data_IF_294973157599
#
_entry.id   IF_294973157599
#
_cell.length_a   1.000
_cell.length_b   1.000
_cell.length_c   1.000
_cell.angle_alpha   90.00
_cell.angle_beta   90.00
_cell.angle_gamma   90.00
#
_symmetry.space_group_name_H-M   'P 1'
#
loop_
_entity.id
_entity.type
_entity.pdbx_description
1 polymer ?
#
# COMPACT_ATOMS: atom_id res chain seq x y z
N UNK A 1 37.41 -9.54 9.74
CA UNK A 1 36.64 -10.57 8.66
C UNK A 1 35.77 -9.31 8.34
N UNK A 2 35.29 -9.17 6.94
CA UNK A 2 34.46 -7.92 6.38
C UNK A 2 32.78 -8.80 6.80
N UNK A 3 32.45 -7.92 7.74
CA UNK A 3 30.91 -7.69 7.90
C UNK A 3 29.97 -8.14 6.71
N UNK A 4 28.95 -9.77 7.06
CA UNK A 4 28.52 -10.00 5.91
C UNK A 4 27.03 -8.73 5.82
N UNK A 5 27.65 -8.60 4.83
CA UNK A 5 26.35 -6.95 4.34
C UNK A 5 25.53 -7.56 3.67
N UNK A 6 25.42 -9.06 2.87
CA UNK A 6 24.24 -8.98 2.61
C UNK A 6 22.72 -9.11 2.77
N UNK A 7 21.54 -8.82 2.33
CA UNK A 7 20.48 -8.71 2.80
C UNK A 7 19.37 -9.05 1.91
N UNK A 8 18.68 -9.86 1.95
CA UNK A 8 17.68 -10.57 0.90
C UNK A 8 16.70 -9.92 1.23
N UNK A 9 15.73 -9.03 0.67
CA UNK A 9 14.24 -9.12 0.71
C UNK A 9 13.34 -10.00 -0.24
N UNK A 10 12.37 -10.02 0.37
CA UNK A 10 10.99 -11.38 -0.38
C UNK A 10 10.08 -10.53 -0.27
N UNK A 11 9.21 -10.43 -0.94
CA UNK A 11 7.97 -9.72 -1.87
C UNK A 11 7.67 -10.34 -2.82
N UNK A 12 6.01 -9.96 -3.60
CA UNK A 12 5.55 -10.44 -4.77
C UNK A 12 4.26 -9.67 -4.57
N UNK A 13 3.75 -10.20 -6.26
CA UNK A 13 2.11 -9.93 -5.55
C UNK A 13 2.07 -8.56 -6.29
N UNK A 14 1.49 -7.85 -5.70
CA UNK A 14 1.07 -6.30 -5.69
C UNK A 14 1.80 -5.67 -5.69
N UNK A 15 1.34 -4.21 -6.42
CA UNK A 15 2.55 -2.94 -5.92
C UNK A 15 2.76 -2.42 -4.23
N UNK A 16 1.27 -2.77 -3.57
CA UNK A 16 1.24 -2.88 -1.86
C UNK A 16 2.38 -3.25 -1.28
N UNK A 17 2.87 -4.68 -1.93
CA UNK A 17 3.71 -5.43 -0.80
C UNK A 17 5.26 -4.89 -1.94
N UNK A 18 4.98 -5.12 -2.85
CA UNK A 18 6.84 -4.84 -3.70
C UNK A 18 7.46 -3.56 -3.54
N UNK A 19 6.70 -2.65 -3.98
CA UNK A 19 6.70 -0.85 -3.72
C UNK A 19 7.71 -0.60 -2.50
N UNK A 20 7.07 -0.63 -1.47
CA UNK A 20 7.86 -0.48 0.17
C UNK A 20 8.98 -1.26 0.15
N UNK A 21 9.30 -2.73 -0.79
CA UNK A 21 10.76 -3.75 -0.42
C UNK A 21 11.70 -3.00 -1.18
N UNK A 22 10.94 -2.66 -2.49
CA UNK A 22 11.96 -1.62 -3.37
C UNK A 22 12.70 -0.21 -2.67
N UNK A 23 11.70 0.41 -2.05
CA UNK A 23 12.18 1.88 -1.26
C UNK A 23 12.82 1.42 -0.07
N UNK A 24 12.69 0.17 0.43
CA UNK A 24 13.69 0.31 1.23
C UNK A 24 14.78 -0.45 1.23
N UNK A 25 15.43 -1.64 0.15
CA UNK A 25 16.27 -2.20 -0.59
C UNK A 25 17.37 -1.16 -0.97
N UNK A 26 16.38 0.27 -1.94
CA UNK A 26 17.49 0.91 -2.48
C UNK A 26 17.57 1.75 -1.29
N UNK A 27 16.91 2.11 -0.48
CA UNK A 27 17.83 2.82 0.97
C UNK A 27 18.87 1.54 1.41
N UNK A 28 18.75 0.89 1.31
CA UNK A 28 20.34 -0.10 2.04
C UNK A 28 21.03 0.10 1.33
N UNK A 29 20.81 -0.11 0.28
CA UNK A 29 21.64 0.31 -0.90
C UNK A 29 22.56 1.40 -0.81
N UNK A 30 22.07 2.17 -0.97
CA UNK A 30 22.67 4.11 -0.09
C UNK A 30 23.50 3.90 0.75
N UNK A 31 23.32 2.85 1.96
CA UNK A 31 23.89 2.89 3.16
C UNK A 31 24.96 2.11 2.84
N UNK A 32 25.18 1.21 1.68
CA UNK A 32 26.48 0.63 1.37
C UNK A 32 26.27 -1.36 1.65
N UNK A 33 24.82 -1.88 1.67
CA UNK A 33 24.29 -2.84 2.12
C UNK A 33 24.37 -3.52 0.49
N UNK A 34 24.46 -5.35 0.29
CA UNK A 34 24.13 -5.98 -0.84
C UNK A 34 22.85 -6.02 -0.77
N UNK A 35 21.83 -5.69 -1.37
CA UNK A 35 20.17 -6.15 -1.41
C UNK A 35 20.49 -6.70 -2.61
N UNK A 36 19.68 -8.01 -2.41
CA UNK A 36 18.80 -8.99 -3.35
C UNK A 36 17.51 -8.77 -3.40
N UNK A 37 16.48 -9.05 -4.27
CA UNK A 37 15.06 -8.41 -4.22
C UNK A 37 14.73 -9.98 -4.61
N UNK A 38 14.11 -10.77 -4.11
CA UNK A 38 13.50 -12.16 -4.70
C UNK A 38 11.72 -11.85 -4.78
N UNK A 39 11.46 -11.88 -5.76
CA UNK A 39 10.17 -11.89 -6.27
C UNK A 39 9.03 -12.76 -7.20
N UNK A 40 8.06 -12.85 -7.26
CA UNK A 40 7.65 -13.76 -8.19
C UNK A 40 7.42 -13.05 -9.66
N UNK A 41 6.73 -13.52 -10.65
CA UNK A 41 6.69 -12.91 -11.71
C UNK A 41 5.91 -11.41 -11.64
N UNK A 42 5.09 -12.15 -11.03
CA UNK A 42 3.70 -10.48 -11.04
C UNK A 42 4.08 -9.64 -10.39
N UNK A 43 5.55 -9.64 -9.37
CA UNK A 43 5.75 -8.40 -8.67
C UNK A 43 6.86 -7.55 -9.93
N UNK A 44 6.96 -8.17 -10.36
CA UNK A 44 8.83 -7.75 -11.49
C UNK A 44 8.03 -6.52 -12.10
N UNK A 45 7.19 -6.37 -12.48
CA UNK A 45 6.67 -4.80 -12.95
C UNK A 45 6.31 -3.92 -11.75
N UNK A 46 6.32 -3.89 -10.82
CA UNK A 46 6.77 -2.85 -9.93
C UNK A 46 7.82 -2.67 -9.07
N UNK A 47 8.98 -3.47 -9.53
CA UNK A 47 10.80 -3.43 -9.19
C UNK A 47 11.58 -2.90 -9.93
N UNK A 48 11.21 -2.19 -11.37
CA UNK A 48 11.76 -1.61 -12.28
C UNK A 48 13.06 -0.68 -11.55
N UNK A 49 12.28 -0.17 -10.46
CA UNK A 49 13.48 0.88 -9.91
C UNK A 49 14.38 0.33 -9.01
N UNK A 50 14.08 -0.97 -9.06
CA UNK A 50 15.41 -1.26 -7.83
C UNK A 50 16.69 -1.56 -8.64
N UNK A 51 17.53 -1.29 -7.56
CA UNK A 51 18.82 -0.87 -8.19
C UNK A 51 19.95 -1.77 -7.58
N UNK A 52 19.34 -2.69 -7.04
CA UNK A 52 20.39 -4.24 -6.75
C UNK A 52 19.92 -5.20 -7.24
N UNK A 53 20.46 -6.43 -7.06
CA UNK A 53 20.13 -7.75 -8.26
C UNK A 53 18.33 -8.18 -7.81
N UNK A 54 17.68 -8.10 -8.46
CA UNK A 54 16.39 -8.81 -9.01
C UNK A 54 16.68 -10.09 -8.85
N UNK A 55 15.69 -11.49 -8.04
CA UNK A 55 15.66 -12.82 -8.30
C UNK A 55 14.46 -12.58 -8.65
N UNK A 56 13.76 -14.14 -9.69
CA UNK A 56 12.37 -14.04 -10.06
C UNK A 56 12.17 -15.26 -9.73
N UNK A 57 11.58 -15.88 -9.01
CA UNK A 57 11.39 -17.61 -8.33
C UNK A 57 9.69 -17.64 -8.37
N UNK A 58 9.13 -19.07 -8.81
CA UNK A 58 8.03 -19.74 -9.03
C UNK A 58 7.66 -19.34 -7.28
N UNK A 59 6.30 -18.85 -7.53
CA UNK A 59 5.32 -18.83 -6.42
C UNK A 59 3.95 -19.17 -6.62
N UNK A 60 3.18 -19.65 -6.84
CA UNK A 60 1.55 -20.11 -5.98
C UNK A 60 0.71 -19.94 -4.72
N UNK A 61 -0.31 -20.05 -4.51
CA UNK A 61 -1.53 -20.02 -3.63
C UNK A 61 -1.83 -21.06 -4.06
N UNK A 62 -2.14 -21.88 -2.63
CA UNK A 62 -2.71 -22.97 -2.86
C UNK A 62 -4.51 -22.97 -2.42
N UNK A 63 -5.10 -22.53 -4.38
CA UNK A 63 -6.54 -22.29 -4.23
C UNK A 63 -7.36 -22.69 -5.52
N UNK A 64 -8.41 -23.10 -5.41
CA UNK A 64 -9.14 -23.65 -6.39
C UNK A 64 -9.44 -25.19 -6.74
N UNK A 65 -9.87 -25.38 -7.64
CA UNK A 65 -10.02 -27.15 -7.82
C UNK A 65 -8.34 -27.74 -7.75
N UNK A 66 -8.89 -28.88 -7.68
CA UNK A 66 -7.79 -30.59 -7.97
C UNK A 66 -6.93 -29.77 -8.67
N UNK A 67 -7.13 -29.78 -9.91
CA UNK A 67 -6.35 -29.72 -11.24
C UNK A 67 -5.23 -28.23 -11.03
N UNK A 68 -6.06 -27.08 -10.16
CA UNK A 68 -5.22 -25.57 -9.96
C UNK A 68 -4.13 -26.16 -8.34
N UNK A 69 -4.74 -26.77 -7.60
CA UNK A 69 -3.71 -27.16 -6.66
C UNK A 69 -2.73 -28.16 -6.77
N UNK A 70 -2.53 -29.18 -7.77
CA UNK A 70 -1.43 -29.60 -8.32
C UNK A 70 -0.47 -28.96 -8.73
N UNK A 71 -0.71 -27.85 -10.00
CA UNK A 71 -0.29 -27.08 -10.57
C UNK A 71 0.67 -26.17 -9.32
N UNK A 72 -0.09 -25.64 -8.48
CA UNK A 72 0.17 -24.47 -7.49
C UNK A 72 1.45 -25.74 -6.57
N UNK A 73 1.03 -26.87 -5.94
CA UNK A 73 2.33 -27.37 -5.49
C UNK A 73 3.06 -27.69 -5.76
N UNK A 74 3.46 -28.00 -7.75
CA UNK A 74 4.76 -28.06 -8.11
C UNK A 74 5.22 -26.79 -8.20
N UNK A 75 4.04 -25.73 -8.76
CA UNK A 75 5.16 -24.31 -8.72
C UNK A 75 5.65 -24.02 -7.49
N UNK A 76 4.97 -24.47 -6.07
CA UNK A 76 5.72 -24.17 -4.81
C UNK A 76 6.68 -25.10 -4.64
N UNK A 77 7.20 -26.17 -5.17
CA UNK A 77 7.93 -27.01 -5.30
C UNK A 77 9.38 -26.37 -6.23
N UNK A 78 9.22 -26.33 -7.42
CA UNK A 78 10.01 -25.30 -8.06
C UNK A 78 10.44 -23.94 -7.79
N UNK A 79 9.89 -23.35 -6.58
CA UNK A 79 10.24 -21.97 -6.07
C UNK A 79 11.07 -22.32 -4.69
N UNK A 80 10.77 -23.77 -4.47
CA UNK A 80 11.89 -23.98 -2.92
C UNK A 80 12.74 -23.97 -3.30
N UNK A 81 12.97 -25.25 -4.52
CA UNK A 81 14.84 -25.51 -5.15
C UNK A 81 15.25 -24.19 -5.40
N UNK A 82 14.23 -23.06 -6.13
CA UNK A 82 15.31 -22.12 -6.55
C UNK A 82 15.43 -21.29 -5.57
N UNK A 83 14.84 -21.29 -4.09
CA UNK A 83 15.04 -20.30 -3.06
C UNK A 83 16.55 -21.07 -1.85
N UNK A 84 16.65 -22.38 -2.34
CA UNK A 84 17.88 -23.04 -1.45
C UNK A 84 19.02 -22.74 -2.59
N UNK A 85 18.68 -22.64 -3.78
CA UNK A 85 19.71 -22.27 -4.69
C UNK A 85 20.66 -21.00 -4.14
N UNK A 86 19.48 -20.02 -4.49
CA UNK A 86 19.84 -18.54 -4.03
C UNK A 86 19.79 -17.98 -3.20
N UNK A 87 19.88 -18.55 -1.81
CA UNK A 87 19.73 -18.66 -0.17
C UNK A 87 21.23 -18.76 -0.49
N UNK A 88 21.65 -19.81 -0.40
CA UNK A 88 23.02 -21.37 -0.39
C UNK A 88 23.88 -19.92 -1.35
N UNK A 89 23.50 -19.31 -2.65
CA UNK A 89 24.49 -18.30 -3.48
C UNK A 89 24.72 -17.01 -3.05
N UNK A 90 23.59 -16.36 -2.04
CA UNK A 90 23.83 -15.32 -1.57
C UNK A 90 24.34 -15.19 0.11
N UNK A 91 23.88 -16.43 0.89
CA UNK A 91 24.28 -16.10 2.33
C UNK A 91 24.33 -15.25 2.56
N UNK A 92 22.64 -14.35 2.65
CA UNK A 92 22.21 -13.28 3.55
C UNK A 92 22.47 -13.64 4.99
N UNK A 93 22.65 -11.93 5.61
CA UNK A 93 22.49 -11.77 7.09
C UNK A 93 21.83 -11.60 7.36
N UNK A 94 20.76 -10.78 6.51
CA UNK A 94 19.39 -10.61 6.93
C UNK A 94 18.36 -11.27 6.24
N UNK A 95 17.23 -11.99 6.31
CA UNK A 95 15.92 -12.10 5.29
C UNK A 95 14.93 -11.37 6.16
N UNK A 96 14.01 -10.75 4.83
CA UNK A 96 13.14 -9.62 5.27
C UNK A 96 11.99 -9.59 4.08
N UNK A 97 10.72 -10.20 5.28
CA UNK A 97 9.51 -10.64 4.19
C UNK A 97 9.00 -9.12 4.49
N UNK A 98 8.31 -8.51 2.90
CA UNK A 98 7.60 -7.93 2.97
C UNK A 98 5.94 -8.51 2.81
N UNK A 99 5.85 -9.58 3.08
CA UNK A 99 4.80 -10.20 2.85
C UNK A 99 4.61 -11.38 1.27
N UNK A 100 3.55 -11.38 0.58
CA UNK A 100 2.82 -12.39 -0.67
C UNK A 100 3.46 -13.67 0.19
N UNK A 101 2.39 -14.28 -1.35
CA UNK A 101 2.94 -15.88 -1.12
C UNK A 101 4.58 -16.67 -1.71
N UNK A 102 4.98 -15.18 -2.38
CA UNK A 102 6.38 -15.60 -3.26
C UNK A 102 7.39 -15.61 -1.86
N UNK A 103 7.07 -14.82 -0.59
CA UNK A 103 7.93 -14.91 0.23
C UNK A 103 7.96 -15.40 1.19
N UNK A 104 7.03 -17.10 0.69
CA UNK A 104 6.99 -18.42 1.92
C UNK A 104 8.27 -19.19 1.30
N UNK A 105 8.18 -19.64 0.05
CA UNK A 105 9.71 -20.43 0.23
C UNK A 105 11.00 -19.89 0.92
N UNK A 106 11.52 -18.46 0.45
CA UNK A 106 12.44 -18.00 1.19
C UNK A 106 12.65 -18.16 2.30
N UNK A 107 11.99 -17.52 3.31
CA UNK A 107 11.58 -17.59 4.42
C UNK A 107 11.41 -19.01 5.20
N UNK A 108 11.19 -20.23 4.62
CA UNK A 108 11.20 -21.42 4.86
C UNK A 108 12.36 -22.21 5.01
N UNK A 109 13.44 -21.35 3.65
CA UNK A 109 14.55 -22.11 3.83
C UNK A 109 15.69 -21.54 4.49
N UNK A 110 15.10 -20.38 4.92
CA UNK A 110 16.12 -19.30 6.09
C UNK A 110 16.00 -19.45 7.47
N UNK A 111 14.70 -20.32 7.60
CA UNK A 111 14.53 -20.86 8.60
C UNK A 111 15.63 -22.31 9.01
N UNK A 112 15.38 -23.15 8.12
CA UNK A 112 16.57 -23.92 7.95
C UNK A 112 18.18 -23.66 7.88
N UNK A 113 18.25 -22.32 7.13
CA UNK A 113 19.55 -21.97 7.34
C UNK A 113 19.77 -21.16 9.25
N UNK A 114 18.84 -20.58 9.23
CA UNK A 114 19.13 -19.99 10.60
C UNK A 114 20.10 -20.32 11.80
N UNK A 115 20.27 -22.14 11.59
CA UNK A 115 21.22 -22.46 13.10
C UNK A 115 22.52 -22.75 12.37
N UNK A 116 22.69 -22.89 10.66
CA UNK A 116 24.36 -22.98 10.17
C UNK A 116 25.02 -21.69 9.37
N UNK A 117 24.07 -20.95 9.23
CA UNK A 117 24.34 -19.54 8.54
C UNK A 117 24.19 -18.02 9.05
N UNK A 118 23.60 -18.22 10.67
CA UNK A 118 22.97 -17.48 11.43
C UNK A 118 21.89 -16.17 10.40
N UNK A 119 21.41 -16.59 9.67
CA UNK A 119 20.06 -16.24 9.02
C UNK A 119 18.90 -15.46 10.04
N UNK A 120 19.43 -13.84 10.43
CA UNK A 120 17.78 -13.30 11.25
C UNK A 120 16.99 -13.19 9.68
N UNK A 121 15.65 -13.60 10.48
CA UNK A 121 14.30 -13.19 9.51
C UNK A 121 13.83 -12.27 10.09
N UNK A 122 13.20 -10.79 9.69
CA UNK A 122 12.05 -10.07 9.92
C UNK A 122 11.16 -9.67 9.23
N UNK A 123 10.30 -9.29 9.54
CA UNK A 123 8.69 -8.96 8.50
C UNK A 123 8.53 -7.74 8.66
N UNK A 124 7.82 -6.84 7.55
CA UNK A 124 7.65 -5.80 7.74
C UNK A 124 5.69 -6.25 7.14
N UNK A 125 4.53 -5.85 8.04
CA UNK A 125 3.27 -5.81 7.81
C UNK A 125 2.85 -4.45 7.11
N UNK A 126 2.28 -4.45 5.89
CA UNK A 126 1.73 -2.95 5.25
C UNK A 126 0.58 -2.69 6.04
N UNK A 127 -0.23 -3.53 6.16
CA UNK A 127 -1.91 -3.59 6.50
C UNK A 127 -1.96 -3.31 7.77
N UNK A 128 -3.26 -2.57 8.31
CA UNK A 128 -3.56 -2.88 9.50
C UNK A 128 -3.76 -4.26 10.04
N UNK A 129 -4.10 -5.83 9.62
CA UNK A 129 -4.42 -6.96 9.61
C UNK A 129 -2.94 -7.46 8.81
N UNK A 130 -2.33 -8.35 10.11
CA UNK A 130 -0.72 -9.48 9.64
C UNK A 130 -1.57 -10.45 8.32
N UNK A 131 -0.87 -10.31 7.04
CA UNK A 131 -1.34 -11.02 6.37
C UNK A 131 -0.68 -12.68 6.72
N UNK A 132 -1.29 -13.84 5.88
CA UNK A 132 -1.39 -15.15 6.06
C UNK A 132 0.19 -15.57 5.85
N UNK A 133 0.90 -15.43 5.27
CA UNK A 133 2.88 -15.41 5.07
C UNK A 133 3.41 -14.92 6.70
N UNK A 134 2.87 -13.43 6.45
CA UNK A 134 4.15 -12.93 7.80
C UNK A 134 3.73 -13.44 8.93
N UNK A 135 2.08 -13.75 8.84
CA UNK A 135 1.46 -14.39 10.44
C UNK A 135 1.88 -15.83 10.90
N UNK A 136 2.25 -17.04 9.64
CA UNK A 136 2.98 -18.28 9.58
C UNK A 136 4.44 -17.91 10.59
N UNK A 137 5.22 -16.87 9.45
CA UNK A 137 6.76 -17.08 10.36
C UNK A 137 6.65 -15.64 11.31
N UNK A 138 5.45 -15.34 12.10
CA UNK A 138 6.21 -14.63 13.30
C UNK A 138 6.83 -15.25 14.04
N UNK A 139 6.66 -16.83 14.76
CA UNK A 139 6.98 -17.31 15.48
C UNK A 139 8.90 -17.44 15.49
N UNK A 140 9.19 -17.29 14.27
CA UNK A 140 10.74 -17.85 13.97
C UNK A 140 11.08 -16.11 13.28
N UNK A 141 10.46 -15.17 13.36
CA UNK A 141 11.22 -13.60 12.90
C UNK A 141 11.22 -13.13 14.39
N UNK A 142 12.94 -12.38 13.90
CA UNK A 142 13.77 -11.74 15.31
C UNK A 142 12.96 -10.40 15.57
N UNK A 143 12.74 -9.41 14.37
CA UNK A 143 11.60 -8.49 14.81
C UNK A 143 10.43 -8.59 13.58
N UNK A 144 9.34 -7.40 13.96
CA UNK A 144 8.08 -7.46 13.45
C UNK A 144 8.28 -5.99 12.93
N UNK A 145 8.57 -5.38 11.99
CA UNK A 145 7.94 -4.28 11.25
C UNK A 145 6.27 -4.01 10.94
N UNK A 146 5.86 -2.70 11.70
CA UNK A 146 4.79 -2.58 11.36
C UNK A 146 4.32 -0.72 10.81
N UNK A 147 3.53 -1.05 9.57
CA UNK A 147 2.56 0.02 9.09
C UNK A 147 1.61 1.08 10.31
N UNK A 148 1.00 0.20 10.50
CA UNK A 148 -0.26 0.66 11.74
C UNK A 148 0.55 0.37 13.07
N UNK A 149 0.27 1.50 14.13
CA UNK A 149 0.78 1.38 15.47
C UNK A 149 -0.38 0.24 15.92
N UNK A 150 -1.28 -0.32 15.70
CA UNK A 150 -2.28 -2.00 16.16
C UNK A 150 -2.16 -2.46 14.90
N UNK A 151 -1.82 -3.84 14.93
CA UNK A 151 -1.95 -4.70 13.78
C UNK A 151 -2.77 -5.60 14.39
N UNK A 152 -4.36 -6.08 14.27
CA UNK A 152 -5.30 -7.01 14.09
C UNK A 152 -4.74 -8.34 13.41
N UNK A 153 -5.05 -9.30 14.77
CA UNK A 153 -4.71 -11.01 14.74
C UNK A 153 -3.51 -11.04 15.12
N UNK A 154 -2.51 -10.22 15.68
CA UNK A 154 -1.07 -10.19 16.33
C UNK A 154 -1.34 -10.69 17.54
N UNK A 155 -0.64 -12.11 18.20
CA UNK A 155 -0.99 -12.47 19.44
C UNK A 155 -0.37 -11.80 20.62
N UNK A 156 -0.08 -11.40 21.75
CA UNK A 156 0.20 -9.98 22.90
C UNK A 156 1.79 -10.61 22.74
N UNK A 157 1.78 -12.33 22.58
CA UNK A 157 3.30 -12.75 23.10
C UNK A 157 4.36 -12.25 22.00
N UNK A 158 4.21 -11.63 21.05
CA UNK A 158 4.98 -10.95 20.01
C UNK A 158 4.79 -9.82 19.73
N UNK A 159 4.32 -8.64 20.76
CA UNK A 159 4.30 -7.04 21.26
C UNK A 159 6.18 -7.11 21.44
N UNK A 160 6.78 -8.05 21.75
CA UNK A 160 7.86 -7.31 22.68
C UNK A 160 9.12 -7.04 21.89
N UNK A 161 9.10 -7.51 20.41
CA UNK A 161 9.61 -7.99 19.05
C UNK A 161 9.15 -6.87 18.01
N UNK A 162 7.92 -6.66 18.06
CA UNK A 162 6.69 -5.80 17.41
C UNK A 162 7.20 -4.15 17.12
N UNK A 163 8.02 -3.60 16.27
CA UNK A 163 8.29 -1.72 16.18
C UNK A 163 7.37 -0.93 15.17
N UNK A 164 6.55 -0.36 15.60
CA UNK A 164 6.03 0.74 14.64
C UNK A 164 6.96 1.49 13.95
N UNK A 165 7.31 1.42 12.09
CA UNK A 165 8.08 1.69 11.96
C UNK A 165 7.32 2.44 10.85
N UNK A 166 6.29 2.49 10.91
CA UNK A 166 5.57 3.09 9.23
C UNK A 166 5.96 2.34 7.61
N UNK A 167 5.63 2.92 6.89
CA UNK A 167 5.67 2.37 5.39
C UNK A 167 6.95 2.83 4.73
N UNK A 168 7.83 1.70 3.74
CA UNK A 168 8.86 2.61 3.40
C UNK A 168 9.03 3.61 2.23
N UNK A 169 9.00 4.50 2.02
CA UNK A 169 8.64 5.50 0.86
C UNK A 169 9.60 6.08 0.75
N UNK A 170 9.48 6.85 -0.59
CA UNK A 170 10.59 7.64 -1.35
C UNK A 170 10.24 9.32 -1.01
N UNK A 171 9.19 9.52 -0.17
CA UNK A 171 8.87 10.91 0.48
C UNK A 171 9.78 10.80 1.87
N UNK A 172 10.70 11.64 1.91
CA UNK A 172 11.92 11.72 3.06
C UNK A 172 10.89 12.36 4.72
N UNK A 173 9.92 13.20 4.24
CA UNK A 173 8.70 13.61 5.44
C UNK A 173 7.19 13.71 5.05
N UNK A 174 6.87 13.83 6.06
CA UNK A 174 5.35 14.27 6.18
C UNK A 174 5.53 16.16 5.47
N UNK A 175 4.87 15.80 4.08
CA UNK A 175 4.52 17.35 3.53
C UNK A 175 3.87 18.23 4.41
N UNK A 176 4.83 19.16 4.89
CA UNK A 176 4.38 20.17 5.99
C UNK A 176 3.25 21.52 4.73
N UNK A 177 1.83 21.15 4.75
CA UNK A 177 0.94 22.04 4.03
C UNK A 177 0.63 23.14 4.62
N UNK A 178 1.55 24.10 4.64
CA UNK A 178 0.42 25.69 5.58
C UNK A 178 -0.73 25.98 4.87
N UNK A 179 -1.51 25.95 5.72
CA UNK A 179 -3.27 26.16 5.52
C UNK A 179 -3.63 25.34 3.96
N UNK A 180 -5.00 24.71 3.73
CA UNK A 180 -5.98 24.56 2.89
C UNK A 180 -6.10 26.54 2.37
N UNK A 181 -5.81 26.57 0.87
CA UNK A 181 -5.79 27.97 0.22
C UNK A 181 -7.45 28.00 0.39
N UNK A 182 -7.63 28.80 1.22
CA UNK A 182 -9.38 29.32 1.81
C UNK A 182 -9.86 30.02 0.35
N UNK A 183 -8.78 30.83 -0.42
CA UNK A 183 -9.14 31.52 -1.41
C UNK A 183 -8.65 30.69 -2.81
N UNK A 184 -8.81 29.48 -2.76
CA UNK A 184 -8.88 28.84 -3.87
C UNK A 184 -10.62 28.41 -4.57
N UNK A 185 -10.50 28.73 -5.78
CA UNK A 185 -11.99 29.21 -6.45
C UNK A 185 -12.69 27.40 -6.37
N UNK A 186 -11.53 26.75 -6.45
CA UNK A 186 -12.24 25.57 -6.86
C UNK A 186 -11.70 24.50 -6.12
N UNK A 187 -12.27 23.35 -5.63
CA UNK A 187 -11.86 22.13 -4.90
C UNK A 187 -11.52 21.24 -5.89
N UNK A 188 -10.17 20.44 -5.73
CA UNK A 188 -9.50 19.18 -6.65
C UNK A 188 -9.74 17.98 -5.28
N UNK A 189 -10.59 17.55 -6.56
CA UNK A 189 -11.45 16.42 -6.52
C UNK A 189 -10.23 15.14 -6.95
N UNK A 190 -9.70 14.20 -6.47
CA UNK A 190 -8.75 13.28 -6.95
C UNK A 190 -9.52 11.89 -7.18
N UNK A 191 -9.88 10.89 -8.21
CA UNK A 191 -10.74 9.48 -8.21
C UNK A 191 -9.74 8.71 -9.05
N UNK A 192 -9.54 7.94 -7.63
CA UNK A 192 -8.43 6.78 -8.52
C UNK A 192 -8.37 5.64 -7.89
N UNK A 193 -8.13 3.73 -8.34
CA UNK A 193 -8.72 2.98 -7.87
C UNK A 193 -7.35 1.96 -7.12
N UNK A 194 -6.39 3.12 -7.15
CA UNK A 194 -5.11 2.54 -6.81
C UNK A 194 -4.48 2.03 -8.30
N UNK A 195 -3.18 0.93 -8.54
CA UNK A 195 -2.43 0.48 -9.18
C UNK A 195 -3.33 -0.03 -10.55
N UNK A 196 -4.19 -0.64 -10.22
CA UNK A 196 -5.23 -1.07 -11.10
C UNK A 196 -6.21 -0.44 -11.71
N UNK A 197 -6.44 0.95 -11.31
CA UNK A 197 -7.52 1.40 -11.51
C UNK A 197 -9.17 0.49 -10.53
N UNK A 198 -10.45 1.29 -10.81
CA UNK A 198 -11.70 0.63 -10.45
C UNK A 198 -13.13 1.28 -11.07
N UNK A 199 -13.41 0.24 -11.83
CA UNK A 199 -14.73 0.64 -12.35
C UNK A 199 -15.35 0.81 -11.27
N UNK A 200 -15.89 -0.05 -10.28
CA UNK A 200 -16.64 0.60 -9.31
C UNK A 200 -16.91 2.09 -8.45
N UNK A 201 -15.95 1.96 -8.56
CA UNK A 201 -15.36 3.54 -7.71
C UNK A 201 -16.27 5.02 -8.79
N UNK A 202 -15.51 4.40 -9.93
CA UNK A 202 -15.82 5.74 -10.84
C UNK A 202 -17.62 5.81 -11.27
N UNK A 203 -18.15 4.47 -11.11
CA UNK A 203 -19.82 4.44 -11.28
C UNK A 203 -20.48 4.53 -10.55
N UNK A 204 -20.20 4.79 -8.84
CA UNK A 204 -20.61 4.77 -8.02
C UNK A 204 -20.54 6.55 -7.69
N UNK A 205 -19.42 7.22 -7.76
CA UNK A 205 -19.03 8.48 -8.41
C UNK A 205 -19.72 8.99 -9.40
N UNK A 206 -19.86 8.31 -10.50
CA UNK A 206 -20.44 9.42 -11.62
C UNK A 206 -22.36 9.32 -11.80
N UNK A 207 -22.62 8.40 -10.78
CA UNK A 207 -23.97 8.01 -9.69
C UNK A 207 -24.52 9.25 -9.32
N UNK A 208 -23.17 9.69 -8.24
CA UNK A 208 -23.50 10.78 -7.17
C UNK A 208 -23.11 11.99 -8.64
N UNK A 209 -22.28 12.08 -9.14
CA UNK A 209 -22.11 13.58 -9.86
C UNK A 209 -22.91 14.02 -10.63
N UNK A 210 -23.38 12.90 -11.19
CA UNK A 210 -25.06 13.33 -12.16
C UNK A 210 -25.85 14.38 -11.74
N UNK A 211 -25.94 14.06 -9.73
CA UNK A 211 -27.09 14.60 -9.32
C UNK A 211 -26.54 15.94 -8.88
N UNK A 212 -25.38 16.56 -8.72
CA UNK A 212 -24.97 17.69 -8.14
C UNK A 212 -25.48 18.95 -8.73
N UNK A 213 -25.78 19.83 -8.18
CA UNK A 213 -25.84 21.43 -9.20
C UNK A 213 -25.45 21.79 -9.88
N UNK A 214 -25.43 22.57 -11.06
CA UNK A 214 -24.61 23.55 -11.61
C UNK A 214 -23.82 24.28 -11.19
N UNK A 215 -24.31 24.66 -9.37
CA UNK A 215 -23.60 25.50 -8.91
C UNK A 215 -22.43 24.58 -8.11
N UNK A 216 -22.67 23.49 -7.99
CA UNK A 216 -22.03 22.77 -6.77
C UNK A 216 -20.76 22.38 -8.09
N UNK A 217 -20.88 22.00 -9.36
CA UNK A 217 -19.88 21.23 -10.52
C UNK A 217 -18.90 22.58 -10.79
N UNK A 218 -19.33 23.52 -10.75
CA UNK A 218 -18.92 24.65 -10.96
C UNK A 218 -17.26 24.98 -10.05
N UNK A 219 -17.96 24.35 -8.89
CA UNK A 219 -16.57 24.30 -7.71
C UNK A 219 -15.93 23.55 -7.77
N UNK A 220 -15.89 22.33 -9.06
CA UNK A 220 -15.25 21.42 -8.58
C UNK A 220 -14.57 21.41 -10.10
N UNK A 221 -12.90 20.81 -9.30
CA UNK A 221 -11.92 20.51 -11.11
C UNK A 221 -11.49 19.06 -10.74
N UNK A 222 -11.73 17.77 -11.24
CA UNK A 222 -11.96 16.20 -11.01
C UNK A 222 -10.37 16.01 -11.64
N UNK A 223 -9.84 15.18 -11.14
CA UNK A 223 -8.63 14.06 -11.41
C UNK A 223 -8.93 12.75 -11.70
N UNK A 224 -9.11 12.72 -13.01
CA UNK A 224 -9.93 10.96 -12.65
C UNK A 224 -8.73 10.02 -13.29
N UNK A 225 -8.20 8.99 -12.05
CA UNK A 225 -7.98 7.73 -13.09
C UNK A 225 -8.48 6.87 -13.43
N UNK A 226 -9.02 6.42 -15.03
CA UNK A 226 -10.43 5.66 -15.24
C UNK A 226 -9.80 4.51 -16.08
N UNK A 227 -10.22 3.10 -15.87
CA UNK A 227 -10.29 2.45 -16.87
C UNK A 227 -10.34 2.09 -18.29
N UNK A 228 -9.92 2.02 -19.47
CA UNK A 228 -10.14 2.28 -20.49
C UNK A 228 -11.24 2.16 -20.97
N UNK A 229 -12.00 0.74 -20.44
CA UNK A 229 -13.28 0.36 -20.24
C UNK A 229 -14.64 1.41 -20.19
N UNK A 230 -14.25 2.71 -19.06
CA UNK A 230 -14.90 3.59 -19.01
C UNK A 230 -14.80 5.14 -19.80
N UNK A 231 -13.57 4.83 -19.97
CA UNK A 231 -13.21 6.68 -20.25
C UNK A 231 -13.97 6.95 -21.27
N UNK A 232 -15.01 6.82 -22.07
CA UNK A 232 -15.63 7.29 -23.29
C UNK A 232 -17.10 7.61 -22.77
N UNK A 233 -17.38 6.83 -21.63
CA UNK A 233 -18.18 6.85 -20.31
C UNK A 233 -18.60 8.03 -19.59
N UNK A 234 -17.03 8.30 -19.15
CA UNK A 234 -16.91 9.47 -18.33
C UNK A 234 -16.84 10.70 -19.10
N UNK A 235 -15.85 10.41 -20.09
CA UNK A 235 -15.74 11.86 -21.05
C UNK A 235 -17.08 12.70 -21.64
N UNK A 236 -18.51 11.68 -21.92
CA UNK A 236 -19.15 11.53 -22.05
C UNK A 236 -19.91 12.47 -20.99
N UNK A 237 -20.45 12.03 -20.35
CA UNK A 237 -20.98 12.12 -18.82
C UNK A 237 -20.34 13.87 -18.41
N UNK A 238 -18.72 13.94 -18.16
CA UNK A 238 -18.60 14.91 -17.69
C UNK A 238 -18.58 16.63 -19.06
N UNK A 239 -18.70 15.90 -19.77
CA UNK A 239 -18.78 16.85 -21.08
C UNK A 239 -20.68 17.48 -21.15
N UNK A 240 -21.35 16.66 -20.63
CA UNK A 240 -22.56 16.97 -20.57
C UNK A 240 -22.85 17.87 -19.65
N UNK A 241 -22.28 17.64 -18.65
CA UNK A 241 -22.76 18.14 -17.06
C UNK A 241 -21.76 19.39 -17.19
N UNK A 242 -20.61 20.30 -18.15
CA UNK A 242 -19.79 21.22 -17.82
C UNK A 242 -19.17 20.96 -17.42
N UNK A 243 -18.11 20.04 -16.82
CA UNK A 243 -17.63 19.58 -15.59
C UNK A 243 -16.05 20.32 -16.44
N UNK A 244 -15.18 20.69 -15.22
CA UNK A 244 -13.86 20.78 -15.64
C UNK A 244 -13.08 19.18 -15.44
N UNK A 245 -12.61 19.13 -15.65
CA UNK A 245 -12.05 17.42 -15.66
C UNK A 245 -10.29 17.07 -16.42
N UNK A 246 -9.23 16.70 -15.79
CA UNK A 246 -8.66 15.73 -16.56
C UNK A 246 -8.56 14.25 -16.19
N UNK A 247 -8.57 13.71 -17.18
CA UNK A 247 -8.95 12.27 -17.53
C UNK A 247 -7.85 11.45 -18.17
N UNK A 248 -6.98 10.43 -17.57
CA UNK A 248 -6.28 9.53 -17.49
C UNK A 248 -6.13 8.01 -17.07
N UNK A 249 -6.05 7.03 -18.24
CA UNK A 249 -5.90 5.87 -17.90
C UNK A 249 -4.86 5.62 -16.52
N UNK A 250 -3.63 5.76 -16.59
CA UNK A 250 -2.35 5.59 -15.74
C UNK A 250 -1.67 7.37 -15.35
N UNK A 251 -1.27 7.76 -14.08
CA UNK A 251 -0.47 8.63 -13.65
C UNK A 251 0.94 8.63 -13.33
N UNK A 252 1.78 8.92 -14.06
CA UNK A 252 3.39 8.04 -13.52
C UNK A 252 3.38 9.17 -12.45
N UNK A 253 3.38 10.63 -12.31
CA UNK A 253 3.83 11.00 -11.41
C UNK A 253 2.73 11.48 -10.14
N UNK A 254 2.42 10.82 -9.64
CA UNK A 254 0.78 10.84 -8.52
C UNK A 254 1.42 11.43 -7.49
N UNK A 255 2.56 12.09 -6.90
CA UNK A 255 2.90 12.86 -5.70
C UNK A 255 2.60 14.14 -6.63
N UNK A 256 2.78 14.42 -7.68
CA UNK A 256 2.18 16.23 -8.02
C UNK A 256 1.01 16.62 -8.23
N UNK A 257 -0.05 15.44 -8.55
CA UNK A 257 -1.81 15.23 -8.23
C UNK A 257 -2.32 15.28 -6.71
N UNK A 258 -1.35 14.47 -5.91
CA UNK A 258 -1.97 14.02 -4.86
C UNK A 258 -1.16 16.00 -3.69
N UNK A 259 -0.26 16.37 -4.15
CA UNK A 259 -0.34 17.74 -3.14
C UNK A 259 -0.87 18.86 -3.32
N UNK A 260 -1.75 18.59 -5.13
CA UNK A 260 -2.85 19.47 -5.40
C UNK A 260 -4.33 19.04 -4.81
N UNK A 261 -4.62 18.03 -4.05
CA UNK A 261 -5.73 17.22 -3.99
C UNK A 261 -6.70 17.53 -2.55
N UNK A 262 -7.50 18.27 -2.91
CA UNK A 262 -8.29 18.55 -1.93
C UNK A 262 -9.42 17.59 -0.89
N UNK A 263 -9.42 16.60 -2.01
CA UNK A 263 -10.44 15.62 -1.64
C UNK A 263 -9.96 14.21 -2.46
N UNK A 264 -9.52 13.25 -2.07
CA UNK A 264 -9.48 12.01 -2.69
C UNK A 264 -10.74 11.04 -2.78
N UNK A 265 -11.08 10.36 -3.32
CA UNK A 265 -12.09 9.24 -3.28
C UNK A 265 -11.55 7.88 -4.40
N UNK A 266 -11.16 6.72 -3.50
CA UNK A 266 -9.86 6.13 -3.14
C UNK A 266 -10.15 4.56 -2.76
N UNK A 267 -9.49 3.41 -3.20
CA UNK A 267 -9.20 2.33 -2.41
C UNK A 267 -8.75 2.71 -1.15
N UNK A 268 -8.50 1.97 -0.62
CA UNK A 268 -8.03 1.73 1.37
C UNK A 268 -7.01 0.92 0.95
N UNK A 269 -6.17 0.68 0.34
CA UNK A 269 -4.80 -0.27 0.25
C UNK A 269 -3.81 0.53 0.83
N UNK A 270 -2.83 -0.50 2.01
CA UNK A 270 -2.37 -0.08 2.27
C UNK A 270 -1.43 1.44 1.86
N UNK A 271 -0.63 1.46 0.90
CA UNK A 271 -0.04 2.64 0.05
C UNK A 271 -0.87 4.20 0.17
N UNK A 272 -1.53 3.63 -0.25
CA UNK A 272 -3.01 4.66 -0.69
C UNK A 272 -3.36 5.54 0.78
N UNK A 273 -3.84 4.35 2.01
CA UNK A 273 -3.59 5.20 2.91
C UNK A 273 -2.21 6.04 3.59
N UNK A 274 -1.05 5.19 3.22
CA UNK A 274 -0.03 6.04 3.72
C UNK A 274 0.12 7.39 3.43
N UNK A 275 -0.06 7.42 1.60
CA UNK A 275 -0.07 8.51 1.12
C UNK A 275 -1.10 9.36 1.19
N UNK A 276 -2.55 9.21 1.75
CA UNK A 276 -3.45 10.14 2.10
C UNK A 276 -3.03 10.76 3.52
N UNK A 277 -2.51 10.43 4.21
CA UNK A 277 -1.82 10.37 5.43
C UNK A 277 -0.64 11.47 5.26
N UNK A 278 0.58 11.53 4.64
CA UNK A 278 1.54 12.02 4.29
C UNK A 278 1.05 13.69 3.13
N UNK A 279 0.22 13.46 2.67
CA UNK A 279 -0.57 14.56 1.64
C UNK A 279 -1.03 15.09 2.36
N UNK A 280 -1.99 15.09 4.02
CA UNK A 280 -2.82 15.51 4.67
C UNK A 280 -3.99 15.41 4.03
N UNK A 281 -4.52 14.71 2.78
CA UNK A 281 -5.76 14.48 2.15
C UNK A 281 -6.97 13.92 2.64
N UNK A 282 -7.98 14.51 2.80
CA UNK A 282 -9.39 14.32 3.45
C UNK A 282 -9.99 13.52 1.90
N UNK A 283 -10.28 11.90 3.03
CA UNK A 283 -11.08 11.08 1.60
C UNK A 283 -12.23 10.64 2.13
N UNK A 284 -13.22 10.11 0.81
CA UNK A 284 -13.79 9.10 0.84
C UNK A 284 -13.48 7.84 0.23
N UNK A 285 -13.51 6.68 1.15
CA UNK A 285 -12.99 5.67 1.12
C UNK A 285 -14.15 4.53 0.59
N UNK A 286 -13.45 3.45 -0.33
CA UNK A 286 -14.82 2.30 -1.02
C UNK A 286 -13.78 1.41 -0.89
N UNK A 287 -13.18 0.55 0.39
CA UNK A 287 -12.59 -0.58 0.49
C UNK A 287 -13.07 -1.70 -0.11
N UNK A 288 -12.09 -2.43 -1.32
CA UNK A 288 -12.36 -3.75 -1.96
C UNK A 288 -13.16 -4.88 -1.23
N UNK A 289 -14.25 -5.06 -1.24
CA UNK A 289 -15.23 -6.13 -0.45
C UNK A 289 -14.78 -7.23 -0.09
N UNK A 290 -13.86 -8.13 -0.82
CA UNK A 290 -13.04 -9.16 -0.65
C UNK A 290 -11.48 -9.16 -1.18
N UNK A 291 -11.41 -7.87 -0.16
CA UNK A 291 -9.53 -7.84 0.08
C UNK A 291 -9.67 -9.25 1.01
N UNK A 292 -8.63 -10.11 0.64
CA UNK A 292 -8.23 -10.99 1.76
C UNK A 292 -7.96 -10.43 3.00
N UNK A 293 -8.74 -11.38 3.84
CA UNK A 293 -8.57 -10.95 5.68
C UNK A 293 -9.32 -9.24 5.70
N UNK A 294 -10.25 -9.18 4.68
CA UNK A 294 -10.68 -7.81 4.57
C UNK A 294 -9.37 -6.72 5.46
N UNK A 295 -8.35 -6.81 5.00
CA UNK A 295 -7.97 -5.97 5.28
C UNK A 295 -7.52 -4.49 4.75
N UNK A 296 -8.58 -4.22 3.16
CA UNK A 296 -8.74 -3.04 2.63
C UNK A 296 -9.84 -2.31 3.88
N UNK A 297 -10.51 -3.07 4.33
CA UNK A 297 -11.67 -2.51 5.22
C UNK A 297 -10.99 -2.09 6.43
N UNK A 298 -10.17 -2.52 7.08
CA UNK A 298 -9.63 -2.45 8.74
C UNK A 298 -8.79 -1.40 8.26
N UNK A 299 -7.71 -1.20 7.18
CA UNK A 299 -7.40 0.26 6.79
C UNK A 299 -8.02 1.12 6.49
N UNK A 300 -8.95 1.16 6.21
CA UNK A 300 -10.25 2.30 5.86
C UNK A 300 -10.63 2.28 7.20
N UNK A 301 -10.79 1.67 8.51
CA UNK A 301 -12.04 1.89 9.49
C UNK A 301 -10.41 2.63 10.52
N UNK A 302 -9.41 2.21 10.14
CA UNK A 302 -8.06 3.34 10.81
C UNK A 302 -8.21 4.96 10.43
N UNK A 303 -8.61 5.26 9.68
CA UNK A 303 -8.38 6.74 8.94
C UNK A 303 -10.07 7.04 9.44
N UNK A 304 -11.52 6.34 9.12
CA UNK A 304 -12.35 7.02 9.98
C UNK A 304 -12.61 6.75 11.57
N UNK A 305 -11.93 6.04 12.17
CA UNK A 305 -12.17 6.08 13.20
C UNK A 305 -11.21 7.52 14.29
N UNK A 306 -10.18 7.86 13.44
CA UNK A 306 -9.29 9.20 13.64
C UNK A 306 -10.09 10.25 12.75
N UNK A 307 -11.36 10.29 12.41
CA UNK A 307 -12.62 11.44 11.29
C UNK A 307 -10.92 11.72 10.27
N UNK A 308 -10.55 11.12 10.13
CA UNK A 308 -9.72 11.26 8.39
C UNK A 308 -10.24 11.33 7.11
N UNK A 309 -11.53 10.15 7.17
CA UNK A 309 -12.33 9.71 6.19
C UNK A 309 -13.20 9.59 5.98
N UNK A 310 -14.03 8.84 5.48
CA UNK A 310 -15.78 8.15 5.62
C UNK A 310 -15.45 7.67 4.41
N UNK A 311 -16.15 6.06 5.10
CA UNK A 311 -16.12 4.78 4.04
C UNK A 311 -17.36 4.60 3.74
N UNK A 312 -17.89 4.63 2.28
CA UNK A 312 -18.53 3.94 1.43
C UNK A 312 -18.10 2.42 1.14
N UNK A 313 -19.70 1.67 1.46
CA UNK A 313 -19.45 0.36 1.12
C UNK A 313 -20.02 0.01 -0.14
N UNK A 314 -19.43 -0.19 -1.51
CA UNK A 314 -19.64 -1.20 -2.31
C UNK A 314 -21.28 -2.33 -2.26
N UNK A 315 -21.40 -3.06 -1.50
CA UNK A 315 -22.06 -3.69 -1.00
C UNK A 315 -23.42 -2.96 -0.57
N UNK A 316 -23.56 -2.11 0.48
CA UNK A 316 -24.64 -1.20 0.92
C UNK A 316 -24.64 0.34 0.16
N UNK A 317 -24.36 0.88 -0.98
CA UNK A 317 -24.56 1.91 -1.52
C UNK A 317 -25.83 2.45 -1.67
N UNK A 318 -25.55 3.36 -1.11
CA UNK A 318 -27.08 4.34 -0.91
C UNK A 318 -26.92 5.73 -1.78
N UNK A 319 -27.21 5.92 -3.03
CA UNK A 319 -27.04 7.07 -3.73
C UNK A 319 -27.60 8.12 -2.26
N UNK A 320 -28.50 8.38 -2.18
CA UNK A 320 -28.89 9.63 -1.60
C UNK A 320 -27.89 9.72 -0.66
N UNK A 321 -27.89 9.10 0.79
CA UNK A 321 -27.08 9.35 1.75
C UNK A 321 -25.65 9.24 1.15
N UNK A 322 -25.43 8.67 0.60
CA UNK A 322 -23.83 9.07 -0.33
C UNK A 322 -23.87 10.16 -1.24
N UNK A 323 -24.64 10.70 -2.01
CA UNK A 323 -24.66 12.05 -2.37
C UNK A 323 -24.11 13.07 -1.58
N UNK A 324 -25.27 12.78 -0.03
CA UNK A 324 -25.51 14.03 0.86
C UNK A 324 -23.90 14.60 1.73
N UNK A 325 -23.26 12.90 1.58
CA UNK A 325 -21.74 13.02 2.02
C UNK A 325 -20.94 13.29 1.27
N UNK A 326 -21.02 13.19 -0.17
CA UNK A 326 -20.40 13.92 -1.11
C UNK A 326 -20.25 15.79 -0.92
N UNK A 327 -21.92 16.00 -1.12
CA UNK A 327 -22.42 17.54 -0.88
C UNK A 327 -21.60 17.93 0.18
N UNK A 328 -21.83 17.43 1.60
CA UNK A 328 -20.98 18.11 2.44
C UNK A 328 -19.72 18.46 2.32
N UNK A 329 -18.91 17.26 1.40
CA UNK A 329 -17.03 17.05 1.53
C UNK A 329 -16.87 18.45 0.41
N UNK A 330 -17.95 18.88 -0.60
CA UNK A 330 -17.92 19.62 -1.57
C UNK A 330 -17.99 21.20 -1.04
N UNK A 331 -18.95 21.41 -0.12
CA UNK A 331 -19.57 22.71 0.49
C UNK A 331 -18.98 23.30 1.60
N UNK A 332 -18.47 22.41 2.78
CA UNK A 332 -17.87 22.69 3.84
C UNK A 332 -16.42 22.22 3.79
N UNK A 333 -15.67 23.65 3.76
CA UNK A 333 -14.04 23.71 4.07
C UNK A 333 -14.12 23.38 5.29
N UNK A 334 -14.83 23.39 6.43
CA UNK A 334 -14.41 23.27 7.74
C UNK A 334 -14.64 22.09 8.11
N UNK A 335 -15.02 20.98 7.62
CA UNK A 335 -15.12 19.83 7.41
C UNK A 335 -13.91 19.63 6.73
N UNK A 336 -13.75 19.50 5.62
CA UNK A 336 -12.26 18.75 5.28
C UNK A 336 -11.28 19.52 5.80
N UNK A 337 -11.15 20.71 6.60
CA UNK A 337 -9.91 21.09 7.78
C UNK A 337 -9.83 20.63 8.53
N UNK A 338 -11.41 19.86 9.51
CA UNK A 338 -10.97 19.51 10.24
C UNK A 338 -10.48 18.15 10.04
N UNK A 339 -11.00 16.93 9.27
CA UNK A 339 -10.55 15.96 8.45
C UNK A 339 -8.79 16.16 7.91
N UNK A 340 -8.26 17.39 7.90
CA UNK A 340 -6.68 17.75 7.67
C UNK A 340 -6.08 17.83 8.60
N UNK A 341 -6.98 18.33 9.52
CA UNK A 341 -6.10 18.50 10.76
C UNK A 341 -5.71 17.30 11.97
N UNK A 342 -6.93 16.53 11.42
CA UNK A 342 -6.87 15.16 12.37
C UNK A 342 -5.73 14.01 11.76
N UNK A 343 -5.80 14.40 10.28
CA UNK A 343 -4.36 13.68 9.73
C UNK A 343 -2.90 13.99 9.59
N UNK A 344 -3.00 15.15 9.98
CA UNK A 344 -1.96 15.90 10.50
C UNK A 344 -0.99 15.44 12.26
N UNK A 345 -1.94 15.00 12.78
CA UNK A 345 -1.78 14.16 13.91
C UNK A 345 -1.79 13.26 13.77
N UNK A 346 -1.26 11.96 12.74
CA UNK A 346 -1.46 10.77 12.65
C UNK A 346 0.62 10.75 12.56
N UNK A 347 1.16 10.41 13.21
CA UNK A 347 2.83 10.34 13.06
C UNK A 347 2.65 9.53 11.64
N UNK A 348 4.28 10.05 11.36
CA UNK A 348 4.99 9.31 9.46
C UNK A 348 5.78 9.25 9.87
N UNK A 349 6.39 8.13 10.84
CA UNK A 349 7.96 7.98 11.17
C UNK A 349 8.52 7.38 10.00
N UNK A 350 10.38 7.54 9.61
CA UNK A 350 10.82 7.52 8.95
C UNK A 350 11.08 5.84 8.71
N UNK A 351 10.46 5.10 8.45
CA UNK A 351 10.24 3.72 8.06
C UNK A 351 11.75 3.28 7.73
N UNK A 352 12.68 3.71 6.64
CA UNK A 352 13.68 3.61 6.07
C UNK A 352 14.68 3.76 7.23
N UNK A 353 14.94 4.23 8.05
CA UNK A 353 15.36 4.72 8.91
C UNK A 353 15.51 3.78 10.37
N UNK A 354 14.36 3.75 11.16
CA UNK A 354 13.76 3.05 11.74
C UNK A 354 14.11 1.40 11.54
N UNK A 355 13.77 0.91 10.56
CA UNK A 355 14.04 -0.52 10.09
C UNK A 355 15.38 -0.25 10.16
N UNK A 356 16.69 0.29 9.86
CA UNK A 356 17.59 0.09 9.72
C UNK A 356 18.46 0.18 10.88
N UNK A 357 18.09 1.11 11.95
CA UNK A 357 18.75 1.45 13.39
C UNK A 357 17.61 -0.30 14.21
N UNK A 358 16.80 -0.49 14.12
CA UNK A 358 16.92 -1.76 14.56
C UNK A 358 17.83 -2.87 14.05
N UNK A 359 18.00 -2.93 12.64
CA UNK A 359 18.69 -4.30 11.99
C UNK A 359 20.28 -3.81 12.69
N UNK A 360 20.71 -2.68 13.15
CA UNK A 360 22.36 -2.28 13.40
C UNK A 360 22.29 -2.21 15.01
N UNK A 361 21.27 -1.92 15.91
CA UNK A 361 21.41 -2.04 17.26
C UNK A 361 21.25 -4.02 17.72
N UNK A 362 21.06 -5.14 16.80
CA UNK A 362 21.37 -5.88 17.05
C UNK A 362 22.71 -6.59 16.28
N UNK A 363 23.72 -6.08 15.57
CA UNK A 363 24.68 -6.01 15.38
C UNK A 363 26.14 -6.01 16.36
N UNK A 364 25.87 -5.15 17.60
CA UNK A 364 26.28 -4.80 18.87
C UNK A 364 25.97 -5.69 20.43
#
# INVERSE_FOLDING_TARGET
MKKNNNILICTGGTGGHVIPAVNFGNYLILKGYRCSLMLDKRGIKYANNFKGNIISIQSSHLSGNFYFKVKSTFSLFIGFIQSIFYIVKIIPRHCISFGSYASFTPLLISIFFKFIKKIDIHIHEQNSVMGRVNLFFLPYSKNIFTNFEHINNIKKEFYHKTHHVGLPTLAKNKILFDKLDINKEKIIIFIYGGSQGSIPIIEYFLLMFNELTKKEIKKIKLIIQSPYQLTEKVKETLTKLNAEYQLKGYYNNIHEILIKTDLAITRAGAGTINDLIVYQIPSILFPLPHSMNNHQIKNAEYLESKQCAIIMHENIFDKNKNLEILRNLINDITKRTIMKKALNNIPVPNANELMLKVLLDEEK
#
